data_IF_778313131525
#
_entry.id   IF_778313131525
#
_cell.length_a   1.000
_cell.length_b   1.000
_cell.length_c   1.000
_cell.angle_alpha   90.00
_cell.angle_beta   90.00
_cell.angle_gamma   90.00
#
_symmetry.space_group_name_H-M   'P 1'
#
loop_
_entity.id
_entity.type
_entity.pdbx_description
1 polymer ?
#
# COMPACT_ATOMS: atom_id res chain seq x y z
N UNK A 1 18.70 -1.04 10.23
CA UNK A 1 17.15 -1.17 9.63
C UNK A 1 16.13 -0.23 9.99
N UNK A 2 16.26 0.41 9.41
CA UNK A 2 15.02 1.86 9.33
C UNK A 2 14.09 1.36 10.34
N UNK A 3 13.64 1.72 11.85
CA UNK A 3 12.65 1.76 12.56
C UNK A 3 11.56 2.45 11.81
N UNK A 4 10.50 1.86 10.65
CA UNK A 4 9.73 2.45 9.72
C UNK A 4 8.11 1.82 10.52
N UNK A 5 7.19 1.98 10.67
CA UNK A 5 5.96 1.10 10.64
C UNK A 5 5.87 -0.06 9.71
N UNK A 6 6.17 0.89 8.56
CA UNK A 6 5.83 0.04 7.45
C UNK A 6 6.60 -1.37 7.24
N UNK A 7 8.52 -0.26 7.28
CA UNK A 7 9.38 -1.77 7.79
C UNK A 7 9.34 -3.16 8.90
N UNK A 8 8.18 -2.47 9.31
CA UNK A 8 7.97 -3.86 10.10
C UNK A 8 6.69 -4.74 9.94
N UNK A 9 5.39 -4.19 9.29
CA UNK A 9 4.92 -4.56 8.48
C UNK A 9 5.44 -5.65 6.93
N UNK A 10 5.90 -5.17 6.17
CA UNK A 10 6.91 -5.89 5.32
C UNK A 10 7.93 -7.03 5.90
N UNK A 11 7.87 -7.11 7.23
CA UNK A 11 8.83 -7.93 7.51
C UNK A 11 7.55 -9.27 8.16
N UNK A 12 6.35 -9.02 8.77
CA UNK A 12 5.79 -9.55 9.50
C UNK A 12 4.70 -10.01 8.47
N UNK A 13 3.90 -9.46 7.22
CA UNK A 13 3.08 -9.55 6.18
C UNK A 13 3.63 -9.58 4.85
N UNK A 14 4.15 -11.39 4.67
CA UNK A 14 4.21 -11.69 3.72
C UNK A 14 3.22 -11.41 1.91
N UNK A 15 2.02 -11.72 2.59
CA UNK A 15 0.67 -11.34 1.46
C UNK A 15 0.32 -10.04 1.13
N UNK A 16 0.82 -9.77 -0.03
CA UNK A 16 0.62 -8.33 -0.60
C UNK A 16 -0.88 -7.70 -0.48
N UNK A 17 -1.78 -8.76 -0.80
CA UNK A 17 -3.09 -8.44 -0.39
C UNK A 17 -3.25 -7.50 0.80
N UNK A 18 -2.97 -8.75 2.25
CA UNK A 18 -3.21 -8.35 3.10
C UNK A 18 -2.38 -6.94 3.72
N UNK A 19 -0.74 -6.61 3.21
CA UNK A 19 -0.55 -5.90 3.46
C UNK A 19 -0.98 -4.10 2.53
N UNK A 20 -1.71 -4.46 1.64
CA UNK A 20 -2.76 -2.88 1.22
C UNK A 20 -3.44 -2.59 1.86
N UNK A 21 -4.02 -3.99 2.92
CA UNK A 21 -5.19 -3.59 3.85
C UNK A 21 -4.75 -2.98 5.02
N UNK A 22 -3.68 -3.15 5.86
CA UNK A 22 -2.86 -2.91 6.46
C UNK A 22 -2.40 -0.99 6.28
N UNK A 23 -2.10 -0.71 5.25
CA UNK A 23 -1.89 0.08 4.46
C UNK A 23 -2.90 1.08 5.12
N UNK A 24 -4.53 1.04 4.39
CA UNK A 24 -5.39 1.62 3.87
C UNK A 24 -5.68 1.70 5.69
N UNK A 25 -6.02 0.75 6.11
CA UNK A 25 -6.32 0.50 7.41
C UNK A 25 -6.13 1.30 8.56
N UNK A 26 -4.32 2.01 8.13
CA UNK A 26 -3.83 2.89 9.04
C UNK A 26 -3.60 4.16 8.31
N UNK A 27 -3.62 4.54 7.23
CA UNK A 27 -3.21 5.81 6.72
C UNK A 27 -4.84 6.42 6.35
N UNK A 28 -6.24 5.29 6.36
CA UNK A 28 -7.37 5.84 5.65
C UNK A 28 -8.59 5.68 6.53
N UNK A 29 -7.83 4.63 7.86
CA UNK A 29 -9.29 4.03 8.69
C UNK A 29 -10.18 3.55 8.36
N UNK A 30 -9.94 2.72 6.74
CA UNK A 30 -10.88 2.11 6.25
C UNK A 30 -10.41 0.98 5.63
N UNK A 31 -10.82 -0.08 4.85
CA UNK A 31 -10.39 -0.82 3.98
C UNK A 31 -10.37 -0.01 2.60
N UNK A 32 -9.60 -0.69 1.68
CA UNK A 32 -9.68 -0.97 0.52
C UNK A 32 -11.11 -1.45 -0.75
N UNK A 33 -11.18 -0.78 -1.50
CA UNK A 33 -12.69 -0.58 -2.33
C UNK A 33 -11.93 -2.25 -3.19
N UNK A 34 -12.75 -3.16 -3.43
CA UNK A 34 -12.36 -3.79 -4.67
C UNK A 34 -11.36 -3.31 -5.41
N UNK A 35 -11.74 -2.28 -6.12
CA UNK A 35 -10.93 -1.49 -7.58
C UNK A 35 -9.33 -1.28 -6.93
N UNK A 36 -9.51 -0.58 -6.00
CA UNK A 36 -8.22 -0.03 -5.25
C UNK A 36 -7.62 -0.95 -5.10
N UNK A 37 -7.72 -2.39 -4.18
CA UNK A 37 -7.06 -3.27 -4.14
C UNK A 37 -6.36 -3.74 -5.44
N UNK A 38 -7.09 -4.25 -6.59
CA UNK A 38 -6.47 -4.89 -7.72
C UNK A 38 -5.38 -3.53 -8.45
N UNK A 39 -5.73 -2.44 -8.30
CA UNK A 39 -5.08 -1.45 -8.64
C UNK A 39 -3.38 -0.96 -7.80
N UNK A 40 -3.79 -1.35 -6.60
CA UNK A 40 -2.53 -1.51 -5.93
C UNK A 40 -1.49 -2.56 -6.36
N UNK A 41 -1.96 -3.71 -6.24
CA UNK A 41 -1.62 -5.28 -6.19
C UNK A 41 -0.97 -5.28 -8.11
N UNK A 42 -1.84 -4.58 -8.65
CA UNK A 42 -0.98 -4.11 -10.28
C UNK A 42 0.22 -3.43 -10.16
N UNK A 43 0.25 -2.47 -9.32
CA UNK A 43 1.09 -1.83 -9.36
C UNK A 43 1.93 -2.15 -8.49
N UNK A 44 2.52 -3.11 -7.22
CA UNK A 44 3.19 -3.55 -7.13
C UNK A 44 3.85 -4.52 -7.51
N UNK A 45 3.07 -5.11 -8.65
CA UNK A 45 4.06 -6.50 -9.92
C UNK A 45 4.74 -5.56 -10.56
N UNK A 46 4.34 -4.28 -11.30
CA UNK A 46 4.69 -3.22 -12.18
C UNK A 46 5.91 -2.78 -11.54
N UNK A 47 6.28 -2.20 -10.17
CA UNK A 47 7.37 -2.22 -9.83
C UNK A 47 8.34 -3.32 -9.95
N UNK A 48 7.93 -4.12 -9.14
CA UNK A 48 9.09 -5.54 -8.99
C UNK A 48 9.71 -5.44 -7.99
N UNK A 49 9.86 -4.36 -7.27
CA UNK A 49 10.48 -4.28 -5.54
C UNK A 49 9.21 -3.78 -4.54
N UNK A 50 8.95 -5.11 -3.71
CA UNK A 50 7.84 -5.14 -3.08
C UNK A 50 8.34 -3.67 -1.73
N UNK A 51 9.44 -3.83 -1.05
CA UNK A 51 9.72 -2.69 -0.38
C UNK A 51 9.34 -0.93 -0.75
N UNK A 52 9.83 -0.96 -2.61
CA UNK A 52 9.48 0.37 -3.15
C UNK A 52 8.47 0.36 -2.90
N UNK A 53 7.80 -0.59 -3.40
CA UNK A 53 6.26 -0.44 -3.94
C UNK A 53 5.43 -0.12 -3.18
N UNK A 54 5.41 -1.08 -2.10
CA UNK A 54 4.73 -0.21 -0.31
C UNK A 54 5.23 1.18 0.12
N UNK A 55 6.26 1.07 -0.14
CA UNK A 55 6.63 2.86 0.77
C UNK A 55 6.16 3.65 -0.74
N UNK A 56 6.22 4.05 -1.67
CA UNK A 56 5.37 4.40 -2.70
C UNK A 56 3.89 4.27 -2.17
N UNK A 57 3.49 3.11 -2.97
CA UNK A 57 2.28 3.09 -2.15
C UNK A 57 1.89 3.76 -0.73
N UNK A 58 2.25 4.04 0.13
CA UNK A 58 2.70 4.62 1.37
C UNK A 58 2.29 6.46 1.31
N UNK A 59 3.34 6.50 0.51
CA UNK A 59 3.26 8.28 0.47
C UNK A 59 2.11 8.63 -0.89
N UNK A 60 2.16 7.91 -1.95
CA UNK A 60 0.83 8.06 -2.70
C UNK A 60 -0.74 8.01 -2.14
N UNK A 61 -0.87 7.23 -0.84
CA UNK A 61 -1.95 7.32 0.03
C UNK A 61 -2.13 8.55 1.50
N UNK A 62 -1.07 8.50 1.56
CA UNK A 62 -0.95 9.93 2.83
C UNK A 62 -0.95 11.34 1.83
N UNK A 63 -0.45 11.30 0.47
CA UNK A 63 -0.33 12.66 -0.28
C UNK A 63 -1.99 12.51 -1.14
N UNK A 64 -2.19 11.22 -1.50
CA UNK A 64 -3.62 11.81 -1.93
C UNK A 64 -4.96 11.23 -1.23
N UNK A 65 -5.34 12.73 -1.17
CA UNK A 65 -6.82 12.24 -1.40
C UNK A 65 -7.36 12.13 -2.58
N UNK A 66 -6.31 12.06 -3.78
CA UNK A 66 -6.76 12.11 -5.13
C UNK A 66 -6.52 10.78 -6.25
N UNK A 67 -5.84 9.43 -5.34
CA UNK A 67 -6.41 7.84 -6.02
C UNK A 67 -7.41 7.84 -6.33
N UNK A 68 -8.52 8.65 -5.11
CA UNK A 68 -9.94 8.27 -6.08
C UNK A 68 -10.58 9.05 -6.78
N UNK A 69 -9.69 9.85 -7.56
CA UNK A 69 -9.90 10.94 -8.71
C UNK A 69 -9.37 10.35 -10.41
N UNK A 70 -8.97 9.65 -10.41
CA UNK A 70 -8.40 8.76 -12.00
C UNK A 70 -9.78 8.37 -12.35
N UNK A 71 -10.66 8.49 -12.91
CA UNK A 71 -11.88 8.22 -14.14
C UNK A 71 -11.02 7.83 -15.07
#
# INVERSE_FOLDING_TARGET
AGRTALAKMLSEINDDPSLVIEIYLRVLAREPSSKEMQTCLAYVKEVGSRNEAFEDLQWSLINSTEFLHRK
#
